data_IF_736302754181
#
_entry.id   IF_736302754181
#
_cell.length_a   1.000
_cell.length_b   1.000
_cell.length_c   1.000
_cell.angle_alpha   90.00
_cell.angle_beta   90.00
_cell.angle_gamma   90.00
#
_symmetry.space_group_name_H-M   'P 1'
#
loop_
_entity.id
_entity.type
_entity.pdbx_description
1 polymer ?
#
# COMPACT_ATOMS: atom_id res chain seq x y z
N UNK A 1 -3.53 -36.27 -59.94
CA UNK A 1 -4.13 -35.85 -58.28
C UNK A 1 -4.26 -35.42 -57.20
N UNK A 2 -4.98 -34.43 -57.60
CA UNK A 2 -4.59 -32.81 -56.61
C UNK A 2 -4.70 -33.29 -55.26
N UNK A 3 -4.56 -32.74 -54.03
CA UNK A 3 -4.58 -32.58 -52.92
C UNK A 3 -4.74 -31.50 -52.67
N UNK A 4 -5.84 -30.94 -52.03
CA UNK A 4 -6.64 -29.28 -51.77
C UNK A 4 -6.07 -29.15 -50.21
N UNK A 5 -5.20 -28.72 -49.54
CA UNK A 5 -4.99 -27.92 -48.35
C UNK A 5 -5.57 -26.92 -47.71
N UNK A 6 -6.49 -27.13 -47.11
CA UNK A 6 -7.47 -26.15 -46.49
C UNK A 6 -6.59 -24.99 -45.53
N UNK A 7 -6.32 -23.91 -46.06
CA UNK A 7 -6.27 -22.64 -44.92
C UNK A 7 -7.40 -22.39 -43.93
N UNK A 8 -7.16 -22.64 -42.80
CA UNK A 8 -8.08 -22.29 -41.51
C UNK A 8 -7.60 -20.69 -41.58
N UNK A 9 -8.81 -19.85 -42.08
CA UNK A 9 -8.37 -18.50 -41.81
C UNK A 9 -8.59 -18.16 -40.07
N UNK A 10 -8.08 -18.19 -39.42
CA UNK A 10 -7.99 -17.00 -37.87
C UNK A 10 -7.65 -15.79 -38.06
N UNK A 11 -9.16 -14.79 -38.16
CA UNK A 11 -9.12 -13.76 -38.10
C UNK A 11 -9.29 -13.15 -36.31
N UNK A 12 -8.67 -12.35 -35.79
CA UNK A 12 -8.42 -11.98 -34.71
C UNK A 12 -9.71 -11.74 -34.50
N UNK A 13 -10.63 -11.45 -33.28
CA UNK A 13 -11.67 -10.24 -33.12
C UNK A 13 -11.28 -8.66 -32.84
N UNK A 14 -11.79 -7.94 -33.24
CA UNK A 14 -11.89 -6.78 -32.66
C UNK A 14 -11.40 -6.31 -31.49
N UNK A 15 -9.97 -5.85 -30.95
CA UNK A 15 -9.68 -5.40 -29.50
C UNK A 15 -10.56 -3.85 -29.37
N UNK A 16 -11.63 -3.84 -29.05
CA UNK A 16 -12.35 -2.47 -28.35
C UNK A 16 -10.55 -1.32 -27.89
N UNK A 17 -10.41 -0.97 -28.87
CA UNK A 17 -9.36 0.33 -28.33
C UNK A 17 -10.01 1.57 -27.91
N UNK A 18 -9.99 1.50 -26.89
CA UNK A 18 -10.81 2.84 -26.00
C UNK A 18 -9.79 4.40 -26.16
N UNK A 19 -10.12 4.93 -27.22
CA UNK A 19 -9.56 6.70 -27.11
C UNK A 19 -10.01 7.23 -25.93
N UNK A 20 -8.91 7.50 -25.15
CA UNK A 20 -8.68 8.48 -24.06
C UNK A 20 -8.68 9.16 -24.82
N UNK A 21 -9.51 10.84 -24.62
CA UNK A 21 -8.91 12.08 -25.12
C UNK A 21 -8.35 12.46 -24.17
N UNK A 22 -7.14 12.42 -23.75
CA UNK A 22 -6.47 13.55 -22.68
C UNK A 22 -6.54 15.09 -22.71
N UNK A 23 -7.17 15.62 -21.99
CA UNK A 23 -7.79 16.98 -21.75
C UNK A 23 -6.83 17.20 -20.40
N UNK A 24 -5.65 17.70 -20.55
CA UNK A 24 -4.62 18.00 -19.76
C UNK A 24 -5.59 19.68 -19.54
N UNK A 25 -6.11 20.09 -18.07
CA UNK A 25 -6.39 20.73 -17.35
C UNK A 25 -6.42 20.08 -15.85
N UNK A 26 -5.60 20.64 -14.87
CA UNK A 26 -5.79 20.26 -13.93
C UNK A 26 -6.99 20.83 -13.15
N UNK A 27 -7.83 20.26 -12.38
CA UNK A 27 -8.84 20.55 -12.05
C UNK A 27 -8.50 22.30 -11.14
N UNK A 28 -9.21 23.28 -10.97
CA UNK A 28 -8.92 23.88 -10.08
C UNK A 28 -9.62 24.25 -9.20
N UNK A 29 -8.39 23.96 -7.66
CA UNK A 29 -9.31 23.73 -6.19
C UNK A 29 -10.59 24.45 -6.33
N UNK A 30 -11.51 23.66 -5.92
CA UNK A 30 -12.68 24.21 -6.09
C UNK A 30 -12.62 24.04 -4.38
N UNK A 31 -13.19 24.36 -3.65
CA UNK A 31 -13.29 25.62 -2.04
C UNK A 31 -14.24 24.08 -1.86
N UNK A 32 -14.29 22.46 -1.66
CA UNK A 32 -15.28 21.59 -1.60
C UNK A 32 -16.08 21.98 -0.14
N UNK A 33 -16.79 22.84 0.09
CA UNK A 33 -17.59 22.80 1.77
C UNK A 33 -17.58 21.41 2.25
N UNK A 34 -17.13 21.66 3.68
CA UNK A 34 -16.93 20.40 4.57
C UNK A 34 -18.45 19.55 4.67
N UNK A 35 -18.10 18.42 3.97
CA UNK A 35 -19.46 17.58 3.70
C UNK A 35 -19.15 16.40 4.88
N UNK A 36 -19.38 15.52 4.32
CA UNK A 36 -19.29 13.84 5.44
C UNK A 36 -17.96 13.29 5.32
N UNK A 37 -16.72 14.40 5.53
CA UNK A 37 -15.56 13.45 5.33
C UNK A 37 -14.91 15.10 6.22
N UNK A 38 -13.81 14.70 6.76
CA UNK A 38 -12.70 15.50 7.83
C UNK A 38 -11.29 16.07 6.32
N UNK A 39 -11.69 17.48 6.24
CA UNK A 39 -10.70 17.77 5.94
C UNK A 39 -8.94 18.30 6.13
N UNK A 40 -8.35 18.61 6.07
CA UNK A 40 -6.78 18.92 6.50
C UNK A 40 -6.86 20.13 7.54
N UNK A 41 -7.63 21.11 7.65
CA UNK A 41 -7.76 21.96 8.25
C UNK A 41 -8.30 21.88 9.80
N UNK A 42 -9.34 20.71 10.12
CA UNK A 42 -10.10 20.21 11.03
C UNK A 42 -9.42 19.36 11.69
N UNK A 43 -7.86 18.92 11.46
CA UNK A 43 -6.88 18.33 12.29
C UNK A 43 -6.46 19.08 13.15
N UNK A 44 -7.01 19.22 14.09
CA UNK A 44 -6.48 19.77 15.70
C UNK A 44 -6.19 18.92 16.84
N UNK A 45 -5.70 19.04 17.77
CA UNK A 45 -5.54 18.57 18.91
C UNK A 45 -6.61 18.60 19.69
N UNK A 46 -7.34 17.93 20.71
CA UNK A 46 -8.52 17.58 21.05
C UNK A 46 -8.17 16.48 22.59
N UNK A 47 -8.23 17.34 23.64
CA UNK A 47 -7.96 16.38 24.55
C UNK A 47 -6.62 15.33 24.94
N UNK A 48 -5.94 16.19 24.06
CA UNK A 48 -4.19 15.42 23.72
C UNK A 48 -4.42 13.97 22.97
N UNK A 49 -5.47 13.94 22.22
CA UNK A 49 -5.59 13.50 20.83
C UNK A 49 -5.95 14.45 20.03
N UNK A 50 -5.11 13.59 19.04
CA UNK A 50 -5.23 14.44 17.43
C UNK A 50 -5.37 13.17 16.20
N UNK A 51 -6.22 13.69 15.12
CA UNK A 51 -6.68 12.43 14.13
C UNK A 51 -5.48 12.15 13.59
N UNK A 52 -5.36 10.73 13.28
CA UNK A 52 -4.22 10.30 12.21
C UNK A 52 -4.54 10.72 10.90
N UNK A 53 -3.32 10.94 10.25
CA UNK A 53 -2.92 10.99 8.71
C UNK A 53 -3.20 9.51 8.08
N UNK A 54 -2.79 8.49 8.52
CA UNK A 54 -3.27 7.46 8.02
C UNK A 54 -4.55 6.90 8.12
N UNK A 55 -4.82 6.67 9.17
CA UNK A 55 -6.27 5.76 9.25
C UNK A 55 -7.55 6.66 9.77
N UNK A 56 -7.30 8.36 9.57
CA UNK A 56 -8.19 8.87 10.12
C UNK A 56 -9.03 8.96 11.62
N UNK A 57 -8.42 8.28 12.81
CA UNK A 57 -9.25 7.90 13.48
C UNK A 57 -8.10 9.14 14.97
N UNK A 58 -9.20 8.63 15.87
CA UNK A 58 -8.65 9.99 16.45
C UNK A 58 -7.45 9.01 17.23
N UNK A 59 -6.21 9.22 17.39
CA UNK A 59 -4.84 8.55 18.42
C UNK A 59 -4.39 9.54 19.16
N UNK A 60 -3.47 9.01 19.60
CA UNK A 60 -2.59 10.03 20.93
C UNK A 60 -1.87 10.88 20.27
N UNK A 61 -2.08 12.31 20.76
CA UNK A 61 -1.06 13.39 19.94
C UNK A 61 0.42 13.41 19.69
N UNK A 62 0.94 12.45 20.91
CA UNK A 62 2.49 12.46 20.58
C UNK A 62 2.77 11.42 19.63
N UNK A 63 1.62 10.66 19.33
CA UNK A 63 1.89 9.60 18.06
C UNK A 63 1.66 10.01 16.89
N UNK A 64 0.23 10.81 17.12
CA UNK A 64 -0.36 11.63 15.34
C UNK A 64 0.46 12.55 14.84
N UNK A 65 1.33 12.92 16.05
CA UNK A 65 2.25 14.40 15.37
C UNK A 65 3.60 13.89 15.15
N UNK A 66 3.45 12.66 15.13
CA UNK A 66 4.80 12.16 15.19
C UNK A 66 4.93 11.10 13.24
N UNK A 67 6.29 11.46 12.60
CA UNK A 67 6.42 10.97 11.41
C UNK A 67 6.30 9.14 11.32
N UNK A 68 5.91 8.51 10.78
CA UNK A 68 5.65 6.95 10.72
C UNK A 68 6.96 6.30 10.18
N UNK A 69 7.15 5.13 10.83
CA UNK A 69 8.06 4.17 10.09
C UNK A 69 7.16 3.55 8.72
N UNK A 70 8.15 3.30 7.70
CA UNK A 70 7.74 2.49 6.44
C UNK A 70 8.72 1.37 6.60
N UNK A 71 8.28 0.08 7.26
CA UNK A 71 9.16 -0.81 7.01
C UNK A 71 9.55 -1.98 5.82
N UNK A 72 9.62 -2.29 5.30
CA UNK A 72 9.85 -3.77 4.46
C UNK A 72 9.65 -4.56 5.56
N UNK A 73 8.91 -5.89 4.85
CA UNK A 73 8.53 -6.63 5.02
C UNK A 73 8.61 -8.17 4.15
N UNK A 74 9.44 -9.09 4.99
CA UNK A 74 9.06 -10.02 3.79
C UNK A 74 7.65 -11.04 3.68
N UNK A 75 7.36 -11.43 2.63
CA UNK A 75 6.33 -12.02 2.45
C UNK A 75 6.62 -13.87 1.86
N UNK A 76 7.36 -14.00 2.13
CA UNK A 76 7.97 -15.40 2.43
C UNK A 76 7.15 -16.72 3.03
N UNK A 77 7.16 -17.31 2.64
CA UNK A 77 6.37 -18.58 3.88
C UNK A 77 7.08 -18.95 4.66
N UNK A 78 8.49 -18.82 5.00
CA UNK A 78 9.51 -19.01 5.90
C UNK A 78 9.57 -17.77 6.23
N UNK A 79 9.11 -16.78 6.59
CA UNK A 79 9.20 -15.96 6.96
C UNK A 79 7.62 -15.36 7.90
N UNK A 80 6.86 -16.23 7.99
CA UNK A 80 5.43 -16.12 8.71
C UNK A 80 5.59 -16.98 10.00
N UNK A 81 4.99 -16.34 10.87
CA UNK A 81 4.49 -14.94 10.89
C UNK A 81 5.22 -13.83 10.82
N UNK A 82 4.86 -12.66 10.03
CA UNK A 82 5.46 -11.52 10.31
C UNK A 82 4.92 -11.01 11.70
N UNK A 83 6.29 -10.24 12.48
CA UNK A 83 5.97 -9.52 13.29
C UNK A 83 5.88 -7.63 13.17
N UNK A 84 4.84 -7.36 14.20
CA UNK A 84 4.56 -6.04 13.93
C UNK A 84 3.79 -6.26 12.83
N UNK A 85 3.25 -6.48 11.68
CA UNK A 85 2.38 -6.45 10.68
C UNK A 85 1.00 -5.92 11.36
N UNK A 86 0.65 -6.60 12.20
CA UNK A 86 -0.87 -6.21 13.13
C UNK A 86 -0.87 -4.39 13.17
N UNK A 87 0.05 -4.00 13.87
CA UNK A 87 0.18 -2.48 13.85
C UNK A 87 0.46 -2.02 12.59
N UNK A 88 0.60 -2.15 11.31
CA UNK A 88 0.23 -1.28 10.57
C UNK A 88 -1.06 -1.13 10.18
N UNK A 89 -1.12 0.65 9.97
CA UNK A 89 -1.88 1.41 9.35
C UNK A 89 -2.31 0.99 7.93
N UNK A 90 -1.19 1.63 7.29
CA UNK A 90 -0.86 0.96 5.96
C UNK A 90 -0.30 -0.08 5.13
N UNK A 91 -0.17 -0.77 5.10
CA UNK A 91 0.76 -1.49 3.44
C UNK A 91 0.36 -2.09 2.54
N UNK A 92 1.56 -1.05 2.09
CA UNK A 92 1.35 -1.81 0.56
C UNK A 92 2.20 -2.71 0.43
N UNK A 93 1.32 -3.69 -0.30
CA UNK A 93 1.62 -4.88 -1.11
C UNK A 93 2.19 -4.96 -2.98
N UNK A 94 2.78 -5.25 -3.06
CA UNK A 94 3.94 -5.22 -4.70
C UNK A 94 4.79 -6.50 -4.75
N UNK A 95 4.66 -6.70 -6.28
CA UNK A 95 5.42 -7.65 -6.70
C UNK A 95 6.95 -7.24 -6.54
N UNK A 96 7.76 -8.26 -6.61
CA UNK A 96 9.09 -8.14 -6.81
C UNK A 96 9.52 -9.20 -7.50
N UNK A 97 10.78 -9.45 -7.48
CA UNK A 97 11.51 -10.55 -8.32
C UNK A 97 11.05 -12.08 -8.29
N UNK A 98 10.54 -13.07 -9.39
CA UNK A 98 10.77 -14.29 -8.83
C UNK A 98 8.80 -14.19 -8.60
N UNK A 99 8.31 -13.35 -8.97
CA UNK A 99 7.04 -14.28 -8.96
C UNK A 99 6.52 -13.51 -7.28
N UNK A 100 7.12 -13.26 -6.18
CA UNK A 100 6.97 -13.03 -4.91
C UNK A 100 6.38 -11.57 -5.03
N UNK A 101 5.85 -11.20 -3.82
CA UNK A 101 5.43 -9.82 -3.23
C UNK A 101 6.09 -9.88 -1.86
N UNK A 102 6.03 -8.62 -1.70
CA UNK A 102 6.88 -7.80 -0.66
C UNK A 102 5.82 -6.94 0.12
N UNK A 103 5.75 -6.93 1.29
CA UNK A 103 4.83 -5.79 2.03
C UNK A 103 6.33 -4.39 2.50
N UNK A 104 5.63 -3.13 1.99
CA UNK A 104 5.76 -2.02 2.76
C UNK A 104 4.99 -2.01 4.08
N UNK A 105 4.91 -1.86 5.40
CA UNK A 105 4.48 -1.93 6.80
C UNK A 105 4.50 -0.11 6.97
N UNK A 106 3.15 0.87 6.90
CA UNK A 106 3.61 1.96 7.44
C UNK A 106 3.04 2.07 9.15
N UNK A 107 3.59 2.36 9.48
CA UNK A 107 3.45 2.45 11.26
C UNK A 107 3.81 3.62 11.98
N UNK A 108 2.27 3.45 12.70
CA UNK A 108 2.39 5.14 13.47
C UNK A 108 3.06 4.50 14.86
N UNK A 109 2.58 3.52 15.73
CA UNK A 109 2.28 3.76 16.76
C UNK A 109 3.46 2.45 16.63
N UNK A 110 4.51 2.43 16.89
CA UNK A 110 5.54 0.96 16.81
C UNK A 110 6.53 1.26 17.69
N UNK A 111 6.27 2.31 19.21
CA UNK A 111 7.72 2.10 20.37
C UNK A 111 7.36 1.25 21.24
N UNK A 112 6.44 0.09 21.31
CA UNK A 112 6.00 -0.42 22.52
C UNK A 112 6.69 -2.35 22.03
N UNK A 113 7.02 -2.38 20.20
CA UNK A 113 7.25 -3.52 19.52
C UNK A 113 8.41 -3.69 19.72
N UNK A 114 8.73 -4.84 20.70
CA UNK A 114 9.69 -5.27 20.38
C UNK A 114 10.60 -5.99 19.55
N UNK A 115 9.60 -6.57 18.71
CA UNK A 115 10.05 -6.89 16.90
C UNK A 115 9.69 -6.67 15.93
N UNK A 116 9.93 -6.33 14.84
CA UNK A 116 9.51 -6.14 13.75
C UNK A 116 10.28 -6.34 13.01
N UNK A 117 9.23 -6.93 11.73
CA UNK A 117 10.21 -7.62 9.79
C UNK A 117 9.16 -9.31 10.10
N UNK A 118 10.40 -10.22 8.88
CA UNK A 118 11.53 -9.80 8.98
C UNK A 118 11.81 -9.25 8.07
N UNK A 119 12.76 -8.37 8.06
CA UNK A 119 13.17 -6.96 7.63
C UNK A 119 13.44 -7.41 5.99
N UNK A 120 13.23 -6.64 4.62
CA UNK A 120 14.01 -7.20 3.61
C UNK A 120 14.43 -5.49 3.05
N UNK A 121 14.70 -5.83 1.72
CA UNK A 121 15.64 -4.84 0.82
C UNK A 121 14.45 -4.10 0.17
N UNK A 122 14.65 -2.60 -0.08
CA UNK A 122 13.98 -1.69 -0.74
C UNK A 122 13.97 -2.13 -2.17
N UNK A 123 12.91 -1.36 -3.05
CA UNK A 123 13.03 -1.87 -4.51
C UNK A 123 12.72 -0.42 -5.01
N UNK A 124 12.69 0.34 -5.53
CA UNK A 124 12.65 1.83 -6.47
C UNK A 124 11.32 2.15 -6.05
N UNK A 125 10.21 1.82 -6.46
CA UNK A 125 8.43 2.18 -5.93
C UNK A 125 8.37 2.59 -4.79
N UNK A 126 9.14 1.62 -3.60
CA UNK A 126 8.70 1.60 -2.42
C UNK A 126 9.40 2.90 -1.55
N UNK A 127 10.74 3.40 -2.15
CA UNK A 127 10.90 4.83 -2.21
C UNK A 127 10.00 6.24 -2.33
N UNK A 128 9.19 6.08 -3.21
CA UNK A 128 8.34 6.78 -3.36
C UNK A 128 7.20 6.96 -2.72
N UNK A 129 6.28 5.69 -2.50
CA UNK A 129 5.36 5.32 -1.33
C UNK A 129 5.84 5.68 0.10
N UNK A 130 6.95 5.23 0.60
CA UNK A 130 7.39 5.68 1.74
C UNK A 130 7.80 7.50 2.24
N UNK A 131 7.85 8.23 0.92
CA UNK A 131 8.20 9.87 0.35
C UNK A 131 6.40 9.94 0.58
N UNK A 132 5.43 9.42 0.01
CA UNK A 132 3.81 9.79 0.10
C UNK A 132 3.43 10.05 1.75
N UNK A 133 3.95 9.58 2.85
CA UNK A 133 3.37 9.47 3.98
C UNK A 133 4.76 10.35 4.65
N UNK A 134 5.97 11.02 4.33
CA UNK A 134 6.64 11.37 4.97
C UNK A 134 7.66 10.53 5.89
N UNK A 135 7.07 9.15 5.74
CA UNK A 135 7.77 8.21 6.63
C UNK A 135 9.13 8.24 6.77
N UNK A 136 9.52 7.46 7.71
CA UNK A 136 11.36 7.08 8.12
C UNK A 136 11.67 5.99 7.46
N UNK A 137 12.14 5.68 6.49
CA UNK A 137 12.34 4.47 5.37
C UNK A 137 12.83 3.29 6.01
N UNK A 138 12.50 2.21 6.59
CA UNK A 138 13.39 1.00 7.06
C UNK A 138 13.60 -0.04 6.17
N UNK A 139 14.53 -0.36 6.20
CA UNK A 139 15.10 -1.56 4.54
C UNK A 139 16.58 -2.45 5.20
N UNK A 140 16.31 -3.26 4.63
CA UNK A 140 17.95 -4.14 4.59
C UNK A 140 18.29 -4.66 3.29
N UNK A 141 19.23 -3.49 2.77
CA UNK A 141 19.75 -3.42 1.73
C UNK A 141 19.30 -2.96 0.70
N UNK A 142 19.19 -2.81 -0.64
CA UNK A 142 18.41 -2.28 -1.80
C UNK A 142 19.11 -2.85 -2.66
N UNK A 143 17.67 -2.67 -4.41
CA UNK A 143 18.29 -3.18 -5.51
C UNK A 143 19.32 -1.85 -6.22
N UNK A 144 19.70 -2.37 -7.08
CA UNK A 144 21.14 -0.72 -7.10
C UNK A 144 19.97 0.06 -8.02
N UNK A 145 19.20 -0.12 -8.66
CA UNK A 145 18.10 0.95 -9.35
C UNK A 145 17.40 1.76 -8.36
N UNK A 146 17.31 1.25 -6.70
CA UNK A 146 16.83 2.15 -5.91
C UNK A 146 17.92 3.23 -5.00
N UNK A 147 18.55 2.55 -5.65
CA UNK A 147 20.00 3.18 -4.86
C UNK A 147 19.83 5.19 -4.94
N UNK A 148 19.83 5.42 -6.01
CA UNK A 148 19.68 6.86 -6.58
C UNK A 148 18.62 7.67 -5.79
N UNK A 149 17.50 6.67 -5.45
CA UNK A 149 15.77 7.70 -5.23
C UNK A 149 16.13 7.80 -3.49
N UNK A 150 16.83 6.55 -2.91
CA UNK A 150 16.97 6.50 -1.43
C UNK A 150 17.42 8.13 -0.97
N UNK A 151 18.12 8.93 -1.61
CA UNK A 151 18.99 10.45 -1.41
C UNK A 151 16.98 10.97 -1.29
N UNK A 152 16.45 10.82 -1.83
CA UNK A 152 15.23 11.83 -1.14
C UNK A 152 14.23 11.56 0.04
N UNK A 153 14.95 10.35 0.45
CA UNK A 153 13.80 9.46 2.02
C UNK A 153 14.23 9.53 3.06
N UNK A 154 14.39 9.93 4.16
CA UNK A 154 14.82 9.68 5.39
C UNK A 154 15.02 8.01 5.66
N UNK A 155 16.04 7.21 5.23
CA UNK A 155 16.23 5.84 5.21
C UNK A 155 17.20 5.18 6.56
N UNK A 156 17.32 4.28 6.80
CA UNK A 156 17.40 3.39 8.02
C UNK A 156 17.63 1.79 7.50
N UNK A 157 18.99 2.21 6.72
CA UNK A 157 19.47 0.79 5.86
C UNK A 157 20.40 -0.39 6.82
N UNK A 158 20.12 -1.69 6.74
CA UNK A 158 20.60 -2.63 7.39
C UNK A 158 22.26 -2.81 6.85
N UNK A 159 22.74 -1.99 5.64
CA UNK A 159 23.33 -2.33 5.38
C UNK A 159 24.56 -1.62 5.52
N UNK A 160 24.41 -0.16 6.11
CA UNK A 160 24.88 0.81 6.47
C UNK A 160 25.50 1.01 7.77
N UNK A 161 26.76 1.44 7.98
CA UNK A 161 27.02 1.47 9.60
C UNK A 161 25.88 1.82 10.55
N UNK A 162 24.72 2.19 10.25
CA UNK A 162 23.73 2.59 10.99
C UNK A 162 23.08 0.74 11.47
N UNK A 163 23.08 0.09 10.49
CA UNK A 163 22.52 -0.91 9.85
C UNK A 163 22.77 -1.67 12.03
N UNK A 164 23.83 -1.76 12.42
CA UNK A 164 23.95 -2.54 13.87
C UNK A 164 23.22 -2.17 14.67
N UNK A 165 23.08 -0.82 14.77
CA UNK A 165 21.91 -0.24 15.76
C UNK A 165 20.19 -0.15 15.45
N UNK A 166 20.00 -0.24 14.43
CA UNK A 166 18.07 -0.56 14.16
C UNK A 166 18.23 -1.84 13.81
N UNK A 167 18.73 -3.02 13.53
CA UNK A 167 18.73 -4.10 13.29
C UNK A 167 19.68 -5.09 14.07
N UNK A 168 18.75 -6.31 14.06
CA UNK A 168 19.69 -7.66 14.62
C UNK A 168 19.27 -9.10 13.65
N UNK A 169 19.63 -9.96 14.36
CA UNK A 169 19.78 -11.15 13.74
C UNK A 169 19.43 -12.16 14.31
N UNK A 170 18.11 -12.65 14.20
CA UNK A 170 17.39 -14.18 14.85
C UNK A 170 18.35 -15.24 14.26
N UNK A 171 18.30 -16.43 15.42
CA UNK A 171 18.33 -17.68 15.35
C UNK A 171 17.26 -18.90 15.34
N UNK A 172 16.02 -17.96 15.37
CA UNK A 172 15.13 -18.87 15.31
C UNK A 172 14.78 -19.12 13.56
N UNK A 173 14.99 -18.56 12.67
CA UNK A 173 15.14 -18.34 11.17
C UNK A 173 16.28 -18.67 10.72
N UNK A 174 16.17 -19.08 9.27
CA UNK A 174 17.23 -18.88 8.55
C UNK A 174 18.06 -17.29 7.76
N UNK A 175 18.51 -17.06 7.90
CA UNK A 175 18.89 -16.16 6.60
C UNK A 175 18.32 -16.87 4.99
N UNK A 176 17.76 -15.55 4.28
CA UNK A 176 17.61 -14.21 4.68
C UNK A 176 16.82 -13.77 5.68
N UNK A 177 15.85 -14.21 6.19
CA UNK A 177 14.11 -14.18 6.93
C UNK A 177 14.76 -13.94 8.47
N UNK A 178 16.11 -13.85 8.65
CA UNK A 178 16.21 -13.33 9.96
C UNK A 178 16.53 -12.25 10.41
N UNK A 179 16.64 -11.11 10.07
CA UNK A 179 17.00 -9.65 9.96
C UNK A 179 15.55 -9.04 10.54
N UNK A 180 15.59 -8.31 11.95
CA UNK A 180 14.87 -7.95 12.33
C UNK A 180 14.70 -6.31 13.14
N UNK A 181 13.65 -5.72 13.82
CA UNK A 181 14.20 -4.26 13.85
C UNK A 181 13.16 -4.55 15.46
N UNK A 182 12.82 -3.33 16.24
CA UNK A 182 12.28 -3.38 17.47
C UNK A 182 12.43 -1.22 17.15
N UNK A 183 11.37 -1.26 18.15
CA UNK A 183 10.47 0.28 19.14
C UNK A 183 12.01 0.81 19.35
N UNK A 184 12.31 0.43 19.76
CA UNK A 184 13.61 0.84 20.82
C UNK A 184 14.70 1.01 19.78
N UNK A 185 14.79 0.36 19.06
CA UNK A 185 15.82 0.25 17.92
C UNK A 185 15.71 0.93 17.01
N UNK A 186 14.85 1.22 16.23
CA UNK A 186 14.11 2.28 15.52
C UNK A 186 14.90 3.79 15.71
N UNK A 187 14.44 3.85 16.82
CA UNK A 187 14.48 5.67 17.77
C UNK A 187 15.61 5.46 17.99
N UNK A 188 16.39 4.52 18.61
CA UNK A 188 18.14 4.72 18.76
C UNK A 188 18.79 5.46 16.96
N UNK A 189 18.19 4.55 16.27
CA UNK A 189 19.08 4.68 14.71
C UNK A 189 18.72 6.09 14.10
N UNK A 190 17.24 6.43 14.49
CA UNK A 190 16.42 8.25 14.54
C UNK A 190 17.34 8.85 14.90
N UNK A 191 17.72 8.74 16.44
CA UNK A 191 18.34 9.88 16.93
C UNK A 191 19.66 10.51 16.66
N UNK A 192 20.11 8.84 16.24
CA UNK A 192 21.49 8.72 15.57
C UNK A 192 22.22 9.54 14.30
N UNK A 193 20.75 9.08 13.49
CA UNK A 193 21.08 9.98 12.04
C UNK A 193 20.92 11.32 11.86
N UNK A 194 19.77 12.09 13.03
CA UNK A 194 19.21 13.37 13.41
C UNK A 194 18.46 13.31 12.66
N UNK A 195 17.24 11.81 12.13
CA UNK A 195 15.94 12.72 11.47
C UNK A 195 15.15 13.49 12.82
N UNK A 196 14.51 14.21 12.14
CA UNK A 196 13.67 14.91 11.84
C UNK A 196 12.37 13.85 12.67
N UNK A 197 11.60 13.73 14.02
CA UNK A 197 10.87 13.09 14.28
C UNK A 197 9.21 13.53 13.47
N UNK A 198 9.31 14.90 13.68
CA UNK A 198 8.03 15.69 13.16
C UNK A 198 7.50 15.33 12.09
N UNK A 199 6.36 15.72 11.58
CA UNK A 199 6.36 16.10 9.75
C UNK A 199 7.25 17.03 9.27
N UNK A 200 7.28 17.18 8.08
CA UNK A 200 7.48 18.64 7.21
C UNK A 200 6.39 19.37 7.44
N UNK A 201 6.50 20.36 7.41
CA UNK A 201 5.75 21.64 7.93
C UNK A 201 4.61 21.86 6.78
N UNK A 202 5.23 21.37 5.67
CA UNK A 202 3.71 21.50 4.46
C UNK A 202 3.26 20.06 4.10
N UNK A 203 3.72 18.85 5.03
CA UNK A 203 2.74 17.79 5.25
C UNK A 203 1.60 18.06 5.64
N UNK A 204 0.33 17.49 4.70
CA UNK A 204 -0.91 17.44 5.50
C UNK A 204 -1.86 16.28 5.49
N UNK A 205 -0.89 15.30 5.28
CA UNK A 205 -1.52 13.84 4.58
C UNK A 205 -2.19 14.27 3.23
N UNK A 206 -2.74 13.10 2.99
CA UNK A 206 -3.29 13.08 1.39
C UNK A 206 -5.00 11.76 1.42
N UNK A 207 -5.29 11.48 2.21
CA UNK A 207 -6.42 10.80 1.93
C UNK A 207 -7.29 11.43 2.80
N UNK A 208 -8.60 11.36 2.28
CA UNK A 208 -9.57 12.10 2.62
C UNK A 208 -10.41 10.85 3.83
N UNK A 209 -10.64 11.10 4.59
CA UNK A 209 -11.22 10.21 5.77
C UNK A 209 -13.12 10.60 5.75
N UNK A 210 -14.14 9.31 6.04
CA UNK A 210 -15.21 9.78 6.77
C UNK A 210 -15.49 10.30 8.14
N UNK A 211 -16.25 11.29 8.40
CA UNK A 211 -16.83 11.42 9.65
C UNK A 211 -17.02 10.21 10.33
N UNK A 212 -17.02 10.04 11.63
CA UNK A 212 -18.12 9.38 12.09
C UNK A 212 -19.42 9.20 12.21
N UNK A 213 -19.87 8.38 11.58
CA UNK A 213 -21.54 8.29 11.50
C UNK A 213 -21.82 8.63 9.86
N UNK A 214 -20.96 9.05 9.45
CA UNK A 214 -20.86 8.78 7.72
C UNK A 214 -19.99 8.07 7.14
N UNK A 215 -20.33 6.48 7.08
CA UNK A 215 -19.03 5.32 6.76
C UNK A 215 -19.71 5.58 5.34
N UNK A 216 -18.84 5.74 4.32
CA UNK A 216 -18.80 4.98 3.09
C UNK A 216 -19.44 3.91 2.68
N UNK A 217 -20.35 3.64 2.40
CA UNK A 217 -21.16 1.96 2.19
C UNK A 217 -21.05 1.98 0.54
N UNK A 218 -20.42 2.75 -0.51
CA UNK A 218 -20.74 2.68 -1.60
C UNK A 218 -21.64 2.08 -2.42
N UNK A 219 -23.34 2.77 -1.60
CA UNK A 219 -24.25 2.18 -2.38
C UNK A 219 -24.76 3.40 -3.10
N UNK A 220 -24.87 2.92 -4.13
CA UNK A 220 -25.44 3.85 -5.21
C UNK A 220 -24.75 4.06 -6.16
N UNK A 221 -23.40 4.13 -5.33
CA UNK A 221 -21.80 4.55 -6.45
C UNK A 221 -21.61 3.89 -7.76
N UNK A 222 -21.93 4.36 -9.04
CA UNK A 222 -21.28 3.84 -10.46
C UNK A 222 -20.64 2.48 -10.21
N UNK A 223 -21.08 1.78 -11.32
CA UNK A 223 -20.47 0.37 -11.90
C UNK A 223 -19.78 -0.32 -9.68
N UNK A 224 -20.51 -0.34 -8.85
CA UNK A 224 -20.68 -0.66 -7.39
C UNK A 224 -20.72 -2.20 -7.77
N UNK A 225 -19.80 -2.99 -6.87
CA UNK A 225 -20.13 -4.37 -7.17
C UNK A 225 -20.23 -5.07 -5.56
N UNK A 226 -20.78 -6.15 -5.54
CA UNK A 226 -20.61 -6.85 -3.88
C UNK A 226 -19.36 -7.47 -3.77
N UNK A 227 -18.65 -7.46 -2.88
CA UNK A 227 -17.91 -7.68 -2.46
C UNK A 227 -17.21 -8.66 -1.29
N UNK A 228 -17.99 -9.10 -1.31
CA UNK A 228 -17.75 -10.29 -0.06
C UNK A 228 -16.35 -10.93 0.00
N UNK A 229 -16.27 -10.92 -1.04
CA UNK A 229 -14.64 -11.59 -1.11
C UNK A 229 -13.85 -10.79 -2.90
N UNK A 230 -12.61 -10.74 -2.34
CA UNK A 230 -11.52 -9.48 -3.58
C UNK A 230 -10.37 -11.00 -3.56
N UNK A 231 -9.50 -10.89 -4.35
CA UNK A 231 -8.78 -11.88 -4.85
C UNK A 231 -7.92 -10.54 -5.64
N UNK A 232 -6.47 -10.39 -5.09
CA UNK A 232 -5.76 -9.84 -5.69
C UNK A 232 -4.84 -10.02 -7.15
N UNK A 233 -4.88 -11.45 -7.32
CA UNK A 233 -4.69 -12.04 -8.29
C UNK A 233 -3.14 -12.77 -8.35
N UNK A 234 -2.27 -12.20 -7.25
CA UNK A 234 -0.73 -12.29 -6.89
C UNK A 234 -0.44 -14.34 -7.10
N UNK A 235 0.18 -14.76 -8.04
CA UNK A 235 0.37 -16.26 -8.14
C UNK A 235 1.09 -17.17 -6.83
N UNK A 236 2.06 -16.20 -6.37
CA UNK A 236 3.02 -17.15 -5.29
C UNK A 236 2.03 -17.73 -4.20
N UNK A 237 1.75 -16.41 -3.60
CA UNK A 237 1.00 -16.38 -2.29
C UNK A 237 -0.60 -16.58 -2.62
N UNK A 238 -1.09 -16.35 -3.00
CA UNK A 238 -2.36 -16.53 -4.12
C UNK A 238 -3.25 -15.64 -2.85
N UNK A 239 -3.35 -14.52 -2.13
CA UNK A 239 -3.77 -14.12 -1.29
C UNK A 239 -5.48 -13.62 -1.73
N UNK A 240 -6.36 -13.52 -0.68
CA UNK A 240 -7.70 -13.02 -0.97
C UNK A 240 -7.92 -12.70 0.44
N UNK A 241 -8.84 -11.69 0.47
CA UNK A 241 -9.81 -10.91 1.43
C UNK A 241 -11.23 -11.31 1.48
N UNK A 242 -11.48 -11.27 2.86
CA UNK A 242 -13.10 -12.02 3.01
C UNK A 242 -13.91 -10.71 3.71
N UNK A 243 -14.79 -10.30 3.78
CA UNK A 243 -15.60 -9.18 4.73
C UNK A 243 -16.54 -10.16 5.63
N UNK A 244 -16.07 -9.34 6.74
CA UNK A 244 -16.55 -10.11 8.20
C UNK A 244 -18.46 -8.56 8.10
N UNK A 245 -19.42 -8.98 8.10
CA UNK A 245 -20.18 -7.86 8.21
C UNK A 245 -20.37 -7.92 9.72
N UNK A 246 -19.82 -8.90 11.05
CA UNK A 246 -20.39 -8.35 11.97
C UNK A 246 -19.27 -7.64 12.76
N UNK A 247 -18.09 -6.84 11.98
CA UNK A 247 -16.95 -6.50 12.47
C UNK A 247 -16.89 -4.82 11.38
N UNK A 248 -17.42 -4.57 9.99
CA UNK A 248 -17.49 -4.12 8.95
C UNK A 248 -15.92 -4.72 8.40
N UNK A 249 -14.74 -5.32 8.67
CA UNK A 249 -13.71 -5.53 8.32
C UNK A 249 -13.34 -6.70 6.87
N UNK A 250 -12.58 -6.52 6.01
CA UNK A 250 -12.03 -7.78 5.24
C UNK A 250 -10.41 -8.80 6.20
N UNK A 251 -10.90 -9.63 6.45
CA UNK A 251 -9.98 -10.68 6.79
C UNK A 251 -8.86 -11.11 5.45
N UNK A 252 -7.87 -11.03 5.99
CA UNK A 252 -6.75 -11.42 4.50
C UNK A 252 -6.25 -12.84 5.23
N UNK A 253 -5.86 -13.64 3.65
CA UNK A 253 -5.60 -15.01 4.09
C UNK A 253 -4.70 -14.76 3.01
N UNK A 254 -3.49 -16.03 2.51
CA UNK A 254 -2.87 -16.29 1.86
C UNK A 254 -2.23 -17.52 2.17
N UNK A 255 -1.58 -18.50 1.24
CA UNK A 255 -0.94 -19.84 1.30
C UNK A 255 -2.00 -20.44 1.91
N UNK A 256 -3.28 -20.87 1.26
CA UNK A 256 -4.39 -21.52 1.56
C UNK A 256 -5.14 -21.47 2.84
N UNK A 257 -4.38 -20.44 3.59
CA UNK A 257 -4.97 -20.17 4.84
C UNK A 257 -5.02 -18.69 5.83
N UNK A 258 -5.71 -18.90 6.75
CA UNK A 258 -5.60 -17.22 7.43
C UNK A 258 -4.31 -16.65 7.42
N UNK A 259 -4.44 -15.59 6.82
CA UNK A 259 -3.00 -15.09 7.51
C UNK A 259 -2.85 -13.99 8.82
N UNK A 260 -1.95 -14.59 9.56
CA UNK A 260 -1.91 -14.13 11.01
C UNK A 260 -0.23 -13.34 11.16
N UNK A 261 -0.60 -12.27 11.49
CA UNK A 261 0.66 -11.64 12.09
C UNK A 261 1.37 -12.25 13.37
N UNK A 262 1.94 -11.97 14.45
CA UNK A 262 2.56 -12.12 15.91
C UNK A 262 1.03 -11.87 16.67
N UNK A 263 0.18 -10.87 16.58
CA UNK A 263 -0.49 -10.44 17.13
C UNK A 263 -1.68 -11.37 16.95
N UNK A 264 -1.81 -11.94 15.81
CA UNK A 264 -3.41 -12.82 15.49
C UNK A 264 -3.62 -12.38 14.11
N UNK A 265 -5.05 -12.50 13.64
CA UNK A 265 -5.21 -12.65 12.46
C UNK A 265 -5.38 -11.08 11.33
N UNK A 266 -5.00 -10.46 10.71
CA UNK A 266 -4.55 -9.49 9.70
C UNK A 266 -6.27 -9.28 9.34
N UNK A 267 -6.64 -7.77 9.26
CA UNK A 267 -7.68 -7.24 9.15
C UNK A 267 -7.83 -5.96 8.56
N UNK A 268 -8.34 -5.76 7.83
CA UNK A 268 -8.28 -3.87 6.97
C UNK A 268 -9.84 -3.06 7.17
N UNK A 269 -10.18 -2.27 6.93
CA UNK A 269 -10.84 -1.85 6.79
C UNK A 269 -11.43 -1.29 5.19
N UNK A 270 -10.40 -0.65 4.48
CA UNK A 270 -9.99 -0.58 3.35
C UNK A 270 -9.28 -1.35 2.10
N UNK A 271 -9.09 -1.77 1.13
CA UNK A 271 -8.69 -2.18 0.07
C UNK A 271 -8.41 -1.33 -0.79
N UNK A 272 -7.31 -0.87 -1.18
CA UNK A 272 -7.05 -0.22 -2.46
C UNK A 272 -6.19 -0.70 -3.59
N UNK A 273 -6.44 -1.30 -4.98
CA UNK A 273 -5.63 -1.62 -5.79
C UNK A 273 -5.43 -0.79 -6.84
N UNK A 274 -4.20 -0.63 -7.04
CA UNK A 274 -3.38 0.32 -8.25
C UNK A 274 -2.73 -0.55 -9.50
N UNK A 275 -3.55 -0.48 -10.39
CA UNK A 275 -3.04 -1.51 -11.85
C UNK A 275 -2.09 -0.34 -12.40
N UNK A 276 -0.78 -1.31 -12.70
CA UNK A 276 0.80 -0.27 -12.87
C UNK A 276 0.91 -0.62 -14.00
N UNK A 277 1.07 -0.08 -15.03
CA UNK A 277 2.10 -0.35 -16.20
C UNK A 277 3.60 -0.84 -15.68
N UNK A 278 4.17 -2.10 -15.79
CA UNK A 278 4.99 -2.70 -15.16
C UNK A 278 5.79 -3.72 -16.38
N UNK A 279 7.16 -3.65 -16.23
CA UNK A 279 8.29 -4.25 -17.23
C UNK A 279 9.14 -4.40 -16.37
N UNK A 280 10.47 -4.53 -16.88
CA UNK A 280 12.25 -5.58 -15.95
C UNK A 280 13.01 -4.29 -16.17
N UNK A 281 13.52 -3.78 -15.67
CA UNK A 281 15.24 -2.67 -15.50
C UNK A 281 15.38 -3.73 -16.58
N UNK A 282 16.69 -3.33 -17.60
CA UNK A 282 16.96 -4.04 -18.82
C UNK A 282 17.74 -5.00 -18.29
N UNK A 283 17.62 -5.83 -19.15
CA UNK A 283 18.68 -7.59 -18.90
C UNK A 283 18.92 -8.06 -17.49
N UNK A 284 17.65 -7.52 -16.62
CA UNK A 284 17.35 -7.67 -15.26
C UNK A 284 16.18 -8.60 -14.90
N UNK A 285 16.09 -9.38 -13.76
CA UNK A 285 14.99 -9.69 -12.98
C UNK A 285 14.41 -8.90 -11.97
N UNK A 286 15.01 -7.36 -11.94
CA UNK A 286 14.30 -6.48 -11.15
C UNK A 286 13.19 -5.80 -11.90
N UNK A 287 12.15 -5.60 -11.06
CA UNK A 287 11.12 -5.21 -11.79
C UNK A 287 10.78 -3.55 -11.93
N UNK A 288 10.60 -3.13 -12.64
CA UNK A 288 10.00 -1.53 -13.00
C UNK A 288 8.93 -1.86 -12.97
N UNK A 289 8.64 -0.62 -11.81
CA UNK A 289 6.87 -0.61 -11.75
C UNK A 289 6.12 0.90 -11.69
N UNK A 290 5.82 1.62 -13.01
CA UNK A 290 5.48 2.49 -12.82
C UNK A 290 4.14 2.83 -12.09
N UNK A 291 4.31 3.61 -10.70
CA UNK A 291 3.48 4.34 -9.55
C UNK A 291 3.34 5.38 -9.45
N UNK A 292 4.20 6.09 -10.54
CA UNK A 292 3.81 7.60 -10.31
C UNK A 292 3.58 8.56 -11.85
N UNK A 293 2.39 7.57 -12.64
CA UNK A 293 1.77 8.42 -13.63
C UNK A 293 0.46 7.64 -12.92
N UNK A 294 -0.64 7.79 -13.76
CA UNK A 294 -2.24 7.44 -13.71
C UNK A 294 -2.35 6.53 -14.32
N UNK A 295 -3.44 5.80 -13.77
CA UNK A 295 -4.01 4.50 -14.02
C UNK A 295 -5.47 4.40 -13.76
N UNK A 296 -5.87 2.79 -13.17
CA UNK A 296 -7.14 2.35 -12.81
C UNK A 296 -6.76 1.72 -12.00
N UNK A 297 -7.75 1.36 -11.27
CA UNK A 297 -7.87 0.19 -10.07
C UNK A 297 -9.55 0.13 -9.52
N UNK A 298 -9.01 -0.54 -7.89
CA UNK A 298 -10.62 -0.66 -7.45
C UNK A 298 -10.41 -0.34 -5.62
N UNK A 299 -11.36 0.28 -5.24
CA UNK A 299 -11.46 0.58 -4.22
C UNK A 299 -12.67 -0.24 -3.22
N UNK A 300 -12.43 -1.05 -2.65
CA UNK A 300 -13.25 -2.09 -1.66
C UNK A 300 -13.41 -1.71 -0.49
N UNK A 301 -14.49 -1.29 0.27
CA UNK A 301 -14.65 -1.09 2.01
C UNK A 301 -16.58 -1.78 1.96
N UNK A 302 -16.65 -1.97 3.22
CA UNK A 302 -18.13 -2.08 3.78
C UNK A 302 -18.55 -3.53 2.44
N UNK A 303 -17.94 -4.21 2.36
CA UNK A 303 -18.43 -5.79 1.54
C UNK A 303 -18.75 -5.24 0.08
N UNK A 304 -18.29 -4.02 -0.43
CA UNK A 304 -18.59 -3.97 -1.95
C UNK A 304 -17.54 -3.02 -2.24
N UNK A 305 -17.26 -2.86 -3.72
CA UNK A 305 -16.26 -2.59 -4.25
C UNK A 305 -16.35 -1.70 -5.58
N UNK A 306 -15.59 -0.82 -6.01
CA UNK A 306 -16.06 0.18 -7.12
C UNK A 306 -15.04 0.50 -8.17
N UNK A 307 -15.00 0.62 -9.36
CA UNK A 307 -13.48 0.93 -10.02
C UNK A 307 -12.98 2.37 -9.60
N UNK A 308 -11.78 2.39 -9.69
CA UNK A 308 -11.11 3.88 -10.06
C UNK A 308 -10.27 3.91 -10.58
N UNK A 309 -10.10 5.68 -10.62
CA UNK A 309 -8.80 5.77 -10.91
C UNK A 309 -7.92 6.78 -10.12
N UNK A 310 -6.66 6.14 -10.03
CA UNK A 310 -5.57 6.94 -9.52
C UNK A 310 -4.56 7.46 -10.19
N UNK A 311 -4.26 8.95 -9.48
CA UNK A 311 -3.00 9.70 -10.10
C UNK A 311 -1.66 10.00 -9.24
N UNK A 312 -0.81 10.13 -10.16
CA UNK A 312 0.32 10.61 -8.86
C UNK A 312 1.25 11.82 -9.70
N UNK A 313 1.71 12.76 -9.36
CA UNK A 313 1.92 14.01 -9.56
C UNK A 313 3.56 13.61 -9.43
N UNK A 314 3.91 12.76 -10.45
CA UNK A 314 5.43 12.38 -10.75
C UNK A 314 5.92 11.26 -9.03
N UNK A 315 7.52 11.04 -9.03
CA UNK A 315 8.00 9.71 -8.70
C UNK A 315 7.63 10.11 -7.07
N UNK A 316 7.44 11.19 -6.40
CA UNK A 316 7.58 12.07 -4.84
C UNK A 316 6.22 12.62 -4.69
N UNK A 317 5.22 12.76 -5.56
CA UNK A 317 4.18 13.03 -5.71
C UNK A 317 3.02 12.50 -4.38
N UNK A 318 1.74 12.80 -4.05
CA UNK A 318 0.89 12.14 -3.46
C UNK A 318 0.05 11.57 -4.80
N UNK A 319 -0.31 9.71 -3.86
CA UNK A 319 -1.28 9.12 -4.53
C UNK A 319 -2.53 9.84 -4.49
N UNK A 320 -3.23 10.10 -5.43
CA UNK A 320 -5.08 10.38 -4.72
C UNK A 320 -5.90 9.19 -5.93
N UNK A 321 -6.75 9.46 -5.56
CA UNK A 321 -7.97 8.11 -5.71
C UNK A 321 -9.17 8.71 -6.48
N UNK A 322 -10.21 8.51 -7.71
CA UNK A 322 -11.01 8.91 -7.96
C UNK A 322 -11.72 8.38 -8.10
N UNK A 323 -13.29 8.00 -7.89
CA UNK A 323 -14.69 7.40 -9.07
C UNK A 323 -14.68 7.33 -10.02
N UNK A 324 -15.16 7.21 -11.11
CA UNK A 324 -15.40 7.32 -12.29
C UNK A 324 -15.70 8.39 -12.63
N UNK A 325 -16.08 9.05 -11.74
CA UNK A 325 -17.14 10.53 -12.18
C UNK A 325 -16.49 12.02 -11.42
N UNK A 326 -14.75 11.09 -11.27
CA UNK A 326 -13.67 11.97 -10.77
C UNK A 326 -14.25 12.62 -9.73
N UNK A 327 -15.07 12.64 -8.95
CA UNK A 327 -14.74 12.53 -6.82
C UNK A 327 -13.83 12.12 -6.39
N UNK A 328 -13.25 12.84 -5.88
CA UNK A 328 -12.23 12.19 -4.75
C UNK A 328 -12.68 11.00 -4.13
N UNK A 329 -12.06 9.33 -3.52
CA UNK A 329 -12.25 8.19 -2.86
C UNK A 329 -12.35 9.09 -1.11
N UNK A 330 -13.08 8.83 -0.85
CA UNK A 330 -13.18 8.86 0.80
C UNK A 330 -13.01 7.72 1.49
N UNK A 331 -11.85 7.13 2.16
CA UNK A 331 -11.60 6.20 2.83
C UNK A 331 -12.66 6.25 4.36
N UNK A 332 -12.70 5.39 4.57
CA UNK A 332 -13.52 4.42 6.14
C UNK A 332 -12.28 4.51 6.83
N UNK A 333 -12.47 4.93 8.06
CA UNK A 333 -11.66 5.33 9.35
C UNK A 333 -11.20 3.75 9.62
N UNK A 334 -9.85 3.71 9.84
CA UNK A 334 -9.11 2.25 10.27
C UNK A 334 -8.11 1.92 9.17
N UNK A 335 -7.40 1.23 8.96
CA UNK A 335 -6.37 0.62 8.37
C UNK A 335 -6.77 0.22 6.54
N UNK A 336 -5.66 0.18 5.84
CA UNK A 336 -5.82 0.02 4.20
C UNK A 336 -5.10 -0.98 4.09
N UNK A 337 -5.10 -1.25 3.11
CA UNK A 337 -3.85 -2.72 2.21
C UNK A 337 -4.15 -2.09 0.52
N UNK A 338 -3.00 -1.73 0.58
CA UNK A 338 -2.74 -1.44 -0.82
C UNK A 338 -2.08 -2.29 -2.09
N UNK A 339 -2.97 -2.61 -2.63
CA UNK A 339 -2.39 -3.93 -4.05
C UNK A 339 -1.82 -3.25 -4.86
N UNK A 340 -0.84 -3.20 -5.24
CA UNK A 340 -0.08 -2.65 -6.55
C UNK A 340 0.41 -3.96 -7.47
N UNK A 341 -0.66 -4.02 -8.41
CA UNK A 341 -0.80 -4.87 -9.67
C UNK A 341 -0.11 -4.88 -10.69
N UNK A 342 0.85 -5.74 -11.51
CA UNK A 342 0.89 -4.73 -13.01
C UNK A 342 -0.22 -5.39 -14.04
N UNK A 343 -0.07 -4.11 -14.60
CA UNK A 343 -1.58 -3.76 -15.20
C UNK A 343 -2.07 -4.95 -16.29
N UNK A 344 -0.97 -5.53 -16.69
CA UNK A 344 -0.65 -6.90 -17.47
C UNK A 344 -1.69 -7.86 -16.83
N UNK A 345 -1.69 -8.32 -15.60
CA UNK A 345 -2.09 -9.18 -14.56
C UNK A 345 -3.74 -8.52 -13.90
N UNK A 346 -3.85 -7.40 -14.26
CA UNK A 346 -5.46 -6.92 -13.60
C UNK A 346 -6.35 -8.01 -14.02
N UNK A 347 -6.59 -8.72 -15.40
CA UNK A 347 -7.24 -9.86 -15.21
C UNK A 347 -7.56 -10.80 -13.86
N UNK A 348 -6.51 -11.05 -13.61
CA UNK A 348 -6.22 -11.79 -12.36
C UNK A 348 -7.18 -11.69 -11.23
N UNK A 349 -7.41 -10.09 -10.85
CA UNK A 349 -8.34 -10.04 -10.01
C UNK A 349 -9.85 -9.79 -10.20
N UNK A 350 -9.91 -10.28 -9.12
CA UNK A 350 -11.47 -11.55 -9.32
C UNK A 350 -12.18 -10.90 -7.72
N UNK A 351 -13.48 -10.31 -7.89
CA UNK A 351 -14.30 -9.58 -6.70
C UNK A 351 -15.35 -10.25 -6.73
N UNK A 352 -16.31 -11.01 -5.55
CA UNK A 352 -17.03 -12.09 -5.79
C UNK A 352 -18.10 -11.35 -4.28
N UNK A 353 -19.13 -11.38 -5.09
CA UNK A 353 -20.62 -11.29 -3.59
C UNK A 353 -20.67 -12.77 -3.23
N UNK A 354 -22.00 -12.69 -2.13
CA UNK A 354 -21.88 -14.26 -1.44
C UNK A 354 -22.89 -14.44 -1.98
#
# INVERSE_FOLDING_TARGET
MTDASAETDTTPAPTKEIKIETTTEAPAEEVVESGDWYTFEERTEQDGKIRSYLTGEMVDAAIGNRRPIAIMMSNDKASLPQYGINRADIVYEAPVEGGMNRYMAIIENYDDLDRIGSVRSCRTYYTYFAREFDAIYAHYGQSTFAKPYLANVDNINGLDGIGTVAYYRTKDRKSPHNAYSSGERLNKAIAQLGYSESYSADYKGHYRFAKTGHEVTLDGAPSVMEAARVYPGYVMNKPWFEYNESDGLYYRYQYGAAHKGNEGPIAVKNILFQYCPSGHYATTDYLDINVHDDSYGLYATEGKAIPVKWTKDGEFGLTHYYDMENNEVILNQGKTWICVISAQDSSNVEVYGK
#
